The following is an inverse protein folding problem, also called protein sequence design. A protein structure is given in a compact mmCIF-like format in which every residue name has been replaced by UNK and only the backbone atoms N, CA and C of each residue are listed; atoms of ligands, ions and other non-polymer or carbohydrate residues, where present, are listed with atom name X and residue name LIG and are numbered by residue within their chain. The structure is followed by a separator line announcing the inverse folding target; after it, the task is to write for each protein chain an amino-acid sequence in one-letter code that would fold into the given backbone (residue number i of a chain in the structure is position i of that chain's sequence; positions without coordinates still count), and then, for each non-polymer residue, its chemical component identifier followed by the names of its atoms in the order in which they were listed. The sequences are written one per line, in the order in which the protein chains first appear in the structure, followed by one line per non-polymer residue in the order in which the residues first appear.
data_IF_688804717737
#
_entry.id   IF_688804717737
#
_cell.length_a   1.000
_cell.length_b   1.000
_cell.length_c   1.000
_cell.angle_alpha   90.00
_cell.angle_beta   90.00
_cell.angle_gamma   90.00
#
_symmetry.space_group_name_H-M   'P 1'
#
loop_
_entity.id
_entity.type
_entity.pdbx_description
1 polymer ?
#
# COMPACT_ATOMS: atom_id res chain seq x y z
N UNK A 1 -19.02 -17.46 -4.34
CA UNK A 1 -18.49 -18.65 -3.38
C UNK A 1 -16.85 -17.63 -2.92
N UNK A 2 -16.77 -17.49 -1.60
CA UNK A 2 -14.96 -16.64 -1.76
C UNK A 2 -14.89 -17.61 -0.45
N UNK A 3 -14.53 -18.54 -0.63
CA UNK A 3 -14.13 -19.16 0.57
C UNK A 3 -12.31 -19.24 0.61
N UNK A 4 -11.30 -19.01 -0.39
CA UNK A 4 -10.07 -18.96 -1.07
C UNK A 4 -9.91 -17.58 -0.32
N UNK A 5 -10.27 -16.18 -0.17
CA UNK A 5 -10.04 -15.16 0.11
C UNK A 5 -9.77 -15.00 1.23
N UNK A 6 -10.89 -15.28 2.48
CA UNK A 6 -10.96 -15.25 3.89
C UNK A 6 -9.37 -16.13 4.00
N UNK A 7 -9.51 -17.12 3.44
CA UNK A 7 -8.42 -18.70 3.99
C UNK A 7 -6.61 -17.40 4.29
N UNK A 8 -6.10 -17.02 2.31
CA UNK A 8 -5.46 -16.68 2.31
C UNK A 8 -5.39 -15.20 3.09
N UNK A 9 -6.67 -14.91 3.45
CA UNK A 9 -5.73 -13.29 4.22
C UNK A 9 -6.29 -13.55 5.73
N UNK A 10 -6.48 -14.53 6.02
CA UNK A 10 -6.42 -14.78 7.58
C UNK A 10 -4.92 -13.88 8.12
N UNK A 11 -5.36 -13.45 9.21
CA UNK A 11 -4.32 -12.76 10.05
C UNK A 11 -3.69 -11.45 9.58
N UNK A 12 -4.26 -10.88 8.38
CA UNK A 12 -3.63 -10.68 7.75
C UNK A 12 -3.71 -8.63 8.11
N UNK A 13 -4.62 -8.66 8.88
CA UNK A 13 -4.75 -7.55 9.56
C UNK A 13 -3.51 -7.29 10.80
N UNK A 14 -3.31 -8.16 11.49
CA UNK A 14 -2.21 -8.23 12.30
C UNK A 14 -0.62 -8.59 12.18
N UNK A 15 -0.05 -8.94 10.94
CA UNK A 15 1.10 -8.86 10.28
C UNK A 15 1.54 -7.55 9.95
N UNK A 16 3.02 -7.19 10.49
CA UNK A 16 3.46 -6.24 8.93
C UNK A 16 3.74 -6.39 8.01
N UNK A 17 2.72 -5.68 7.07
CA UNK A 17 2.93 -5.85 5.21
C UNK A 17 3.64 -5.44 5.16
N UNK A 18 5.16 -6.30 4.42
CA UNK A 18 6.05 -5.89 3.08
C UNK A 18 6.02 -5.67 2.32
N UNK A 19 6.33 -5.64 1.40
CA UNK A 19 6.41 -5.06 -0.20
C UNK A 19 6.62 -6.93 -0.87
N UNK A 20 7.43 -7.59 -0.46
CA UNK A 20 7.35 -8.87 -0.57
C UNK A 20 6.01 -9.70 -0.50
N UNK A 21 5.57 -9.78 0.77
CA UNK A 21 3.94 -10.23 1.22
C UNK A 21 3.19 -9.69 0.32
N UNK A 22 3.28 -8.85 -0.43
CA UNK A 22 2.24 -8.14 -1.49
C UNK A 22 2.39 -8.40 -2.96
N UNK A 23 4.05 -8.59 -2.94
CA UNK A 23 4.13 -9.68 -3.93
C UNK A 23 3.66 -10.97 -4.33
N UNK A 24 4.16 -11.68 -3.20
CA UNK A 24 3.73 -12.74 -3.51
C UNK A 24 1.99 -13.01 -3.18
N UNK A 25 1.70 -12.52 -2.61
CA UNK A 25 0.16 -12.26 -2.63
C UNK A 25 -0.76 -11.83 -3.89
N UNK A 26 -0.27 -11.07 -4.39
CA UNK A 26 -0.57 -10.61 -5.66
C UNK A 26 0.05 -11.62 -6.75
N UNK A 27 0.87 -12.23 -6.74
CA UNK A 27 1.48 -13.46 -7.60
C UNK A 27 0.51 -14.44 -7.64
N UNK A 28 0.13 -15.06 -6.41
CA UNK A 28 -0.62 -16.16 -6.08
C UNK A 28 -2.17 -16.11 -6.80
N UNK A 29 -2.26 -14.80 -6.76
CA UNK A 29 -3.54 -14.41 -7.01
C UNK A 29 -3.92 -14.31 -8.36
N UNK A 30 -2.81 -14.06 -9.02
CA UNK A 30 -2.33 -13.92 -10.76
C UNK A 30 -2.51 -15.43 -11.10
N UNK A 31 -1.71 -16.23 -10.95
CA UNK A 31 -1.88 -17.63 -10.84
C UNK A 31 -2.59 -17.85 -10.92
N UNK A 32 -3.57 -17.85 -9.54
CA UNK A 32 -4.74 -19.06 -9.87
C UNK A 32 -5.87 -18.15 -10.88
N UNK A 33 -6.39 -16.92 -10.74
CA UNK A 33 -6.64 -15.98 -11.71
C UNK A 33 -6.44 -16.45 -13.42
N UNK A 34 -5.32 -17.06 -13.56
CA UNK A 34 -4.88 -17.47 -14.92
C UNK A 34 -5.23 -19.05 -14.90
N UNK A 35 -5.33 -19.54 -13.94
CA UNK A 35 -5.31 -21.23 -14.26
C UNK A 35 -6.82 -21.42 -14.09
N UNK A 36 -8.07 -20.26 -13.03
CA UNK A 36 -9.39 -20.34 -13.84
C UNK A 36 -9.66 -20.05 -15.14
N UNK A 37 -9.27 -19.14 -15.34
CA UNK A 37 -9.54 -18.69 -16.82
C UNK A 37 -8.92 -19.83 -17.96
N UNK A 38 -8.31 -20.08 -18.13
CA UNK A 38 -7.44 -21.52 -18.64
C UNK A 38 -6.89 -20.21 -19.63
N UNK A 39 -5.98 -19.45 -19.22
CA UNK A 39 -5.25 -18.63 -20.08
C UNK A 39 -3.55 -18.89 -20.02
N UNK A 40 -3.10 -20.03 -21.14
CA UNK A 40 -1.42 -20.06 -21.16
C UNK A 40 -0.56 -18.43 -20.85
N UNK A 41 0.80 -19.13 -20.58
CA UNK A 41 1.50 -18.11 -20.23
C UNK A 41 1.78 -17.07 -22.15
N UNK A 42 1.78 -18.07 -23.13
CA UNK A 42 2.22 -17.57 -24.30
C UNK A 42 0.95 -16.42 -25.21
N UNK A 43 -0.17 -16.42 -24.57
CA UNK A 43 -0.79 -15.38 -24.88
C UNK A 43 -0.88 -14.17 -24.25
N UNK A 44 0.57 -13.83 -23.87
CA UNK A 44 0.72 -12.65 -23.53
C UNK A 44 -0.47 -11.86 -22.58
N UNK A 45 -1.36 -12.05 -22.30
CA UNK A 45 -2.23 -11.10 -21.74
C UNK A 45 -2.05 -10.66 -20.77
N UNK A 46 -2.27 -9.49 -20.12
CA UNK A 46 -1.76 -8.65 -19.14
C UNK A 46 -2.52 -9.44 -17.74
N UNK A 47 -1.54 -9.17 -16.59
CA UNK A 47 -2.78 -9.85 -15.12
C UNK A 47 -3.45 -8.90 -15.01
N UNK A 48 -3.93 -7.25 -15.37
CA UNK A 48 -5.00 -6.42 -15.08
C UNK A 48 -6.08 -6.76 -15.95
N UNK A 49 -6.11 -7.83 -17.04
CA UNK A 49 -7.15 -8.45 -17.96
C UNK A 49 -7.60 -9.42 -17.36
N UNK A 50 -6.68 -10.43 -17.05
CA UNK A 50 -7.32 -11.71 -16.68
C UNK A 50 -8.14 -11.59 -15.12
N UNK A 51 -7.72 -10.25 -14.70
CA UNK A 51 -7.92 -10.24 -13.41
C UNK A 51 -9.72 -9.53 -14.01
N UNK A 52 -9.40 -8.87 -14.87
CA UNK A 52 -11.06 -7.91 -15.12
C UNK A 52 -12.34 -9.34 -15.52
N UNK A 53 -11.32 -10.10 -16.31
CA UNK A 53 -12.33 -10.90 -16.88
C UNK A 53 -12.64 -11.80 -15.61
N UNK A 54 -11.90 -11.86 -14.70
CA UNK A 54 -12.46 -12.92 -13.55
C UNK A 54 -13.21 -12.24 -12.73
N UNK A 55 -13.35 -10.92 -12.58
CA UNK A 55 -14.29 -9.69 -11.78
C UNK A 55 -13.92 -9.28 -10.37
N UNK A 56 -12.91 -10.45 -9.57
CA UNK A 56 -12.43 -10.52 -8.66
C UNK A 56 -11.25 -9.12 -8.12
N UNK A 57 -11.72 -8.45 -6.32
CA UNK A 57 -11.07 -7.38 -6.42
C UNK A 57 -9.52 -8.04 -5.72
N UNK A 58 -8.38 -6.81 -6.49
CA UNK A 58 -7.26 -7.14 -6.14
C UNK A 58 -6.79 -7.41 -4.36
N UNK A 59 -6.22 -8.83 -4.44
CA UNK A 59 -5.83 -9.24 -2.37
C UNK A 59 -5.33 -8.75 -1.80
N UNK A 60 -4.27 -7.76 -2.70
CA UNK A 60 -3.70 -6.50 -2.00
C UNK A 60 -4.66 -5.08 -1.32
N UNK A 61 -5.59 -4.82 -1.79
CA UNK A 61 -6.77 -4.05 -2.18
C UNK A 61 -7.47 -4.68 -0.52
N UNK A 62 -7.86 -6.22 -0.92
CA UNK A 62 -8.95 -6.50 0.64
C UNK A 62 -7.65 -6.05 1.67
N UNK A 63 -6.52 -7.04 2.05
CA UNK A 63 -5.34 -6.84 2.94
C UNK A 63 -5.94 -5.50 3.32
N UNK A 64 -5.79 -4.48 2.49
CA UNK A 64 -5.62 -2.89 3.27
C UNK A 64 -7.27 -2.40 3.60
N UNK A 65 -8.09 -3.42 2.83
CA UNK A 65 -9.16 -2.67 3.56
C UNK A 65 -9.59 -3.43 5.15
N UNK A 66 -9.09 -5.04 5.17
CA UNK A 66 -9.29 -5.43 6.67
C UNK A 66 -8.35 -4.59 7.41
N UNK A 67 -7.20 -4.24 7.24
CA UNK A 67 -5.81 -3.54 7.74
C UNK A 67 -6.58 -2.02 8.60
N UNK A 68 -7.61 -1.28 7.64
CA UNK A 68 -8.27 -0.48 7.47
C UNK A 68 -9.25 -0.25 8.92
N UNK A 69 -9.75 -1.33 8.60
CA UNK A 69 -11.16 -1.70 10.00
C UNK A 69 -10.51 -2.15 11.32
N UNK A 70 -9.62 -3.05 11.02
CA UNK A 70 -9.00 -3.25 12.38
C UNK A 70 -8.32 -2.12 13.29
N UNK A 71 -7.72 -1.22 12.20
CA UNK A 71 -6.99 -0.11 12.43
C UNK A 71 -8.14 1.24 13.43
N UNK A 72 -8.90 1.54 12.81
CA UNK A 72 -9.92 1.81 12.78
C UNK A 72 -10.48 1.32 14.59
N UNK A 73 -10.69 0.04 14.48
CA UNK A 73 -11.51 -0.27 15.82
C UNK A 73 -10.78 -0.46 16.42
N UNK A 74 -9.23 -0.66 16.69
CA UNK A 74 -7.91 -0.42 17.64
C UNK A 74 -7.77 1.47 18.35
N UNK A 75 -8.39 2.23 16.98
CA UNK A 75 -8.11 2.95 17.60
C UNK A 75 -9.06 3.78 18.58
N UNK A 76 -10.35 3.28 18.37
CA UNK A 76 -11.52 3.99 19.00
C UNK A 76 -11.74 3.02 20.10
N UNK A 77 -11.13 1.92 20.68
CA UNK A 77 -10.82 1.47 21.87
C UNK A 77 -10.37 2.13 23.10
N UNK A 78 -11.07 2.26 24.43
CA UNK A 78 -10.25 3.05 25.02
C UNK A 78 -9.82 2.03 26.40
N UNK A 79 -10.13 0.77 26.14
CA UNK A 79 -10.14 -0.52 26.72
C UNK A 79 -8.54 -0.22 27.57
N UNK A 80 -7.30 0.14 27.40
CA UNK A 80 -6.14 0.10 27.12
C UNK A 80 -5.16 -1.14 27.05
N UNK A 81 -6.23 -2.16 26.44
CA UNK A 81 -5.75 -3.75 26.34
C UNK A 81 -4.40 -3.76 25.53
N UNK A 82 -4.36 -4.34 25.67
CA UNK A 82 -2.87 -4.80 25.00
C UNK A 82 -2.63 -4.91 23.44
N UNK A 83 -3.55 -5.00 22.57
CA UNK A 83 -3.89 -4.80 21.27
C UNK A 83 -3.61 -3.39 20.92
N UNK A 84 -3.81 -2.14 21.77
CA UNK A 84 -3.37 -0.82 21.45
C UNK A 84 -1.83 -1.03 21.76
N UNK A 85 -1.34 -1.38 22.97
CA UNK A 85 0.03 -1.37 23.33
C UNK A 85 1.13 -1.95 22.31
N UNK A 86 0.62 -3.16 21.52
CA UNK A 86 1.33 -3.59 20.68
C UNK A 86 1.12 -2.98 19.39
N UNK A 87 0.12 -2.21 18.78
CA UNK A 87 -0.12 -1.52 17.75
C UNK A 87 0.73 -0.34 18.41
N UNK A 88 0.70 0.56 19.14
CA UNK A 88 1.74 1.46 19.55
C UNK A 88 3.14 1.19 19.83
N UNK A 89 3.34 -0.04 19.49
CA UNK A 89 4.85 -0.62 20.38
C UNK A 89 6.24 0.15 19.59
N UNK A 90 6.85 1.26 20.13
CA UNK A 90 7.81 1.54 19.52
C UNK A 90 9.14 0.95 20.61
N UNK A 91 10.25 0.27 20.09
CA UNK A 91 11.03 -0.37 20.63
C UNK A 91 11.68 0.86 21.70
N UNK A 92 11.43 0.89 23.20
CA UNK A 92 11.72 2.01 24.27
C UNK A 92 13.14 2.28 24.13
N UNK A 93 13.97 0.98 23.83
CA UNK A 93 15.43 1.22 24.32
C UNK A 93 16.49 1.88 23.59
N UNK A 94 15.93 2.44 22.57
CA UNK A 94 16.88 2.55 21.63
C UNK A 94 16.85 3.82 20.10
N UNK A 95 17.30 4.19 19.64
CA UNK A 95 17.18 4.84 18.17
C UNK A 95 17.09 4.04 17.45
N UNK A 96 16.14 3.98 16.25
CA UNK A 96 16.38 2.88 15.52
C UNK A 96 17.55 2.93 14.34
N UNK A 97 18.19 1.61 13.85
CA UNK A 97 19.54 1.81 13.27
C UNK A 97 18.85 2.21 11.63
N UNK A 98 19.87 3.40 11.42
CA UNK A 98 20.11 3.65 9.98
C UNK A 98 20.31 2.81 9.15
N UNK A 99 19.34 2.82 7.72
CA UNK A 99 19.32 2.10 6.78
C UNK A 99 18.26 1.09 6.84
N UNK A 100 18.44 -0.18 6.71
CA UNK A 100 17.06 -0.76 6.63
C UNK A 100 16.41 -1.38 8.05
N UNK A 101 16.02 -1.11 8.70
CA UNK A 101 15.21 -1.21 9.91
C UNK A 101 13.94 -2.02 10.12
N UNK A 102 13.33 -3.03 10.81
CA UNK A 102 12.28 -4.11 10.35
C UNK A 102 11.25 -3.19 10.32
N UNK A 103 10.38 -3.78 9.36
CA UNK A 103 8.74 -2.57 9.45
C UNK A 103 8.07 -2.92 10.46
N UNK A 104 7.56 -1.95 11.09
CA UNK A 104 6.50 -2.05 12.41
C UNK A 104 5.16 -2.05 11.54
N UNK A 105 4.20 -2.50 12.45
CA UNK A 105 2.56 -2.69 11.46
C UNK A 105 1.73 -1.18 11.78
N UNK A 106 2.74 -0.14 11.99
CA UNK A 106 2.08 1.59 11.80
C UNK A 106 2.70 2.19 10.27
N UNK A 107 4.30 1.70 10.29
CA UNK A 107 4.69 2.16 9.08
C UNK A 107 3.87 1.65 7.42
N UNK A 108 3.26 0.63 7.47
CA UNK A 108 2.78 0.69 6.00
C UNK A 108 1.24 2.19 6.30
N UNK A 109 0.41 2.26 7.30
CA UNK A 109 -0.59 2.69 7.87
C UNK A 109 -0.22 3.90 7.68
N UNK A 110 1.25 4.36 7.61
CA UNK A 110 1.63 5.81 7.76
C UNK A 110 1.69 6.24 6.15
N UNK A 111 2.39 5.25 5.73
CA UNK A 111 2.74 5.31 3.85
C UNK A 111 1.16 5.49 3.53
N UNK A 112 0.28 4.63 3.75
CA UNK A 112 -1.03 4.72 3.02
C UNK A 112 -1.97 6.25 3.31
N UNK A 113 -1.91 5.70 4.80
CA UNK A 113 -3.30 7.11 5.08
C UNK A 113 -2.70 8.43 5.38
N UNK A 114 -1.13 8.66 5.89
CA UNK A 114 -0.54 9.31 6.23
C UNK A 114 -0.23 9.68 7.67
N UNK A 115 0.88 10.53 8.20
CA UNK A 115 1.51 10.61 9.51
C UNK A 115 0.00 10.75 10.60
N UNK A 116 -1.01 11.53 9.85
CA UNK A 116 -2.22 11.59 10.90
C UNK A 116 -3.22 10.54 11.12
N UNK A 117 -3.15 9.00 10.72
CA UNK A 117 -3.97 8.49 10.53
C UNK A 117 -4.81 7.96 11.54
N UNK A 118 -4.17 7.89 12.64
CA UNK A 118 -5.13 6.93 14.12
C UNK A 118 -5.70 8.90 14.39
N UNK A 119 -5.67 10.27 13.81
CA UNK A 119 -6.22 11.30 14.00
C UNK A 119 -7.69 10.93 13.50
N UNK A 120 -7.22 10.64 12.10
CA UNK A 120 -8.60 10.41 10.90
C UNK A 120 -9.63 8.79 11.74
N UNK A 121 -8.52 8.05 11.90
CA UNK A 121 -9.30 6.60 12.24
C UNK A 121 -10.53 6.64 13.49
N UNK A 122 -10.29 8.08 14.45
CA UNK A 122 -11.44 8.22 15.46
C UNK A 122 -12.82 8.37 15.12
N UNK A 123 -12.72 9.39 13.77
CA UNK A 123 -14.16 9.75 13.52
C UNK A 123 -14.43 8.74 12.03
N UNK A 124 -15.68 8.23 12.21
CA UNK A 124 -15.61 6.74 11.66
C UNK A 124 -16.11 7.23 10.52
N UNK A 125 -16.73 8.12 10.13
CA UNK A 125 -17.17 8.61 8.87
C UNK A 125 -16.33 8.62 7.97
N UNK A 126 -15.04 9.23 8.22
CA UNK A 126 -14.03 9.99 7.85
C UNK A 126 -13.23 9.13 7.76
N UNK A 127 -12.99 7.70 8.14
CA UNK A 127 -12.43 6.72 8.10
C UNK A 127 -12.59 5.78 6.94
N UNK A 128 -14.29 5.75 7.20
CA UNK A 128 -14.61 4.55 6.27
C UNK A 128 -14.56 5.55 4.94
N UNK A 129 -14.50 7.02 4.58
CA UNK A 129 -14.07 7.66 3.02
C UNK A 129 -12.95 7.70 2.79
N UNK A 130 -11.56 7.95 3.68
CA UNK A 130 -10.32 7.85 3.56
C UNK A 130 -9.95 6.02 2.40
N UNK A 131 -9.66 6.22 0.92
CA UNK A 131 -9.06 5.91 0.28
C UNK A 131 -7.99 5.63 0.40
N UNK A 132 -7.38 4.30 -0.30
CA UNK A 132 -5.97 4.16 0.07
C UNK A 132 -5.20 5.26 -0.97
N UNK A 133 -3.99 5.45 -0.57
CA UNK A 133 -3.43 6.46 -1.32
C UNK A 133 -2.63 5.44 -2.26
N UNK A 134 -2.98 5.72 -3.93
CA UNK A 134 -2.74 4.84 -4.93
C UNK A 134 -0.90 4.89 -4.91
N UNK A 135 -0.63 3.31 -4.55
CA UNK A 135 1.07 3.30 -4.17
C UNK A 135 1.53 3.15 -5.53
N UNK A 136 0.85 2.55 -6.65
CA UNK A 136 1.36 2.47 -8.27
C UNK A 136 1.38 3.53 -9.16
N UNK A 137 0.36 4.62 -8.19
CA UNK A 137 0.21 5.72 -9.86
C UNK A 137 1.19 6.88 -9.68
N UNK A 138 1.50 6.77 -8.57
CA UNK A 138 2.69 8.18 -8.26
C UNK A 138 4.15 8.03 -9.29
N UNK A 139 4.52 6.91 -9.10
CA UNK A 139 6.38 6.93 -9.85
C UNK A 139 5.53 6.90 -11.43
N UNK A 140 4.83 6.18 -12.14
CA UNK A 140 4.17 6.21 -13.25
C UNK A 140 3.94 7.85 -14.04
N UNK A 141 3.04 8.52 -13.08
CA UNK A 141 2.80 9.75 -13.35
C UNK A 141 3.96 10.73 -12.89
N UNK A 142 4.48 11.15 -12.05
CA UNK A 142 5.70 11.50 -12.15
C UNK A 142 6.26 11.39 -12.80
N UNK A 143 7.22 10.04 -13.22
CA UNK A 143 7.95 9.98 -14.38
C UNK A 143 7.46 10.02 -15.94
N UNK A 144 6.07 10.26 -15.89
CA UNK A 144 5.52 11.03 -17.59
C UNK A 144 5.68 12.59 -17.54
N UNK A 145 5.31 13.04 -16.40
CA UNK A 145 5.02 14.75 -16.44
C UNK A 145 5.95 15.07 -16.28
N UNK A 146 7.82 14.47 -15.45
CA UNK A 146 9.19 14.20 -15.79
C UNK A 146 9.68 14.63 -16.96
N UNK A 147 9.35 13.68 -17.49
CA UNK A 147 9.48 13.52 -19.37
C UNK A 147 8.46 14.49 -20.47
N UNK A 148 7.28 14.79 -20.03
CA UNK A 148 6.30 15.54 -20.81
C UNK A 148 6.94 16.97 -20.52
N UNK A 149 7.27 17.55 -19.41
CA UNK A 149 6.88 18.78 -18.99
C UNK A 149 8.87 19.16 -19.41
N UNK A 150 9.44 18.56 -19.97
CA UNK A 150 10.66 19.43 -20.28
C UNK A 150 10.66 19.71 -22.27
N UNK A 151 9.97 18.96 -23.04
CA UNK A 151 9.90 18.74 -24.55
C UNK A 151 9.58 20.18 -24.81
N UNK A 152 8.81 21.29 -24.02
CA UNK A 152 8.28 22.34 -24.68
C UNK A 152 8.51 23.51 -24.01
N UNK A 153 9.29 24.09 -22.67
CA UNK A 153 9.53 24.82 -22.41
C UNK A 153 10.97 25.25 -22.11
N UNK A 154 11.29 26.28 -22.99
CA UNK A 154 12.55 26.79 -23.01
C UNK A 154 12.61 27.81 -21.84
N UNK A 155 12.42 27.43 -20.87
CA UNK A 155 12.43 28.42 -19.25
C UNK A 155 11.55 27.49 -18.28
N UNK A 156 11.99 26.25 -17.42
CA UNK A 156 11.72 25.71 -16.12
C UNK A 156 12.54 26.08 -15.24
N UNK A 157 12.04 26.47 -13.86
CA UNK A 157 12.98 26.47 -12.74
C UNK A 157 13.76 25.88 -12.19
N UNK A 158 13.49 24.34 -12.46
CA UNK A 158 14.78 23.38 -12.92
C UNK A 158 16.01 23.60 -13.74
N UNK A 159 15.79 23.64 -15.05
CA UNK A 159 16.89 24.42 -15.99
C UNK A 159 18.06 25.98 -15.17
N UNK A 160 17.30 26.14 -14.33
CA UNK A 160 17.67 27.64 -13.83
C UNK A 160 18.78 27.40 -12.66
N UNK A 161 19.03 26.18 -12.56
CA UNK A 161 19.51 25.95 -10.89
C UNK A 161 20.69 25.44 -11.36
N UNK A 162 20.73 24.96 -12.50
CA UNK A 162 22.51 24.65 -12.73
C UNK A 162 23.05 25.42 -13.64
N UNK A 163 23.02 26.58 -13.51
CA UNK A 163 23.88 27.47 -14.08
C UNK A 163 24.59 28.34 -12.62
N UNK A 164 24.03 28.18 -11.37
CA UNK A 164 25.14 28.65 -10.00
C UNK A 164 25.76 27.92 -9.55
N UNK A 165 26.41 26.77 -10.06
CA UNK A 165 27.39 26.00 -8.93
C UNK A 165 28.82 25.57 -9.63
N UNK A 166 29.34 26.82 -10.72
CA UNK A 166 30.87 26.97 -10.56
C UNK A 166 30.96 28.48 -10.88
N UNK A 167 31.64 28.71 -9.26
CA UNK A 167 32.59 30.02 -9.15
C UNK A 167 33.17 29.11 -7.87
#
# INVERSE_FOLDING_TARGET
DSTVLPAMLYGAECWSTTKEDERRIAVTQRAMARRMEGIPLKDHITSTEVLQRTGVKEWTAAIYEAKRRWAGHVVRRDDNRWMSKVTDWIPREGKRPPGHPKTRWDDPMVKLFGQKWKRCARERETWRSVNLRPWRTQKRVRDREDKLGCERCGRCERCSRVSHSQS
#
